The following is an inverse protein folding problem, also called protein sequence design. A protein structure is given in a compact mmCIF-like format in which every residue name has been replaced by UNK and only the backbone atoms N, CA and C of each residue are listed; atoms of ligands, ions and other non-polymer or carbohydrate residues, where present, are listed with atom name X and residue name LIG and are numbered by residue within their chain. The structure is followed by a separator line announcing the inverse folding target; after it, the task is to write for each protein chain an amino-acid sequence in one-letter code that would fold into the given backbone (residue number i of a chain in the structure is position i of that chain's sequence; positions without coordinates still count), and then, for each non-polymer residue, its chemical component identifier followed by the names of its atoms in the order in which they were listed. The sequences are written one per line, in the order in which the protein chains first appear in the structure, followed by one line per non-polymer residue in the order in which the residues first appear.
data_IF_176552437061
#
_entry.id   IF_176552437061
#
_cell.length_a   1.000
_cell.length_b   1.000
_cell.length_c   1.000
_cell.angle_alpha   90.00
_cell.angle_beta   90.00
_cell.angle_gamma   90.00
#
_symmetry.space_group_name_H-M   'P 1'
#
loop_
_entity.id
_entity.type
_entity.pdbx_description
1 polymer ?
#
# COMPACT_ATOMS: atom_id res chain seq x y z
N UNK A 1 -1.25 -2.72 34.51
CA UNK A 1 -1.20 -1.45 33.64
C UNK A 1 0.65 -0.97 33.94
N UNK A 2 1.50 -0.85 32.84
CA UNK A 2 2.43 -1.15 33.06
C UNK A 2 2.96 0.66 33.53
N UNK A 3 4.51 0.53 34.03
CA UNK A 3 4.39 1.92 34.41
C UNK A 3 4.50 2.90 32.94
N UNK A 4 4.82 2.01 31.78
CA UNK A 4 4.90 3.14 30.34
C UNK A 4 3.39 3.36 29.91
N UNK A 5 2.29 2.40 30.58
CA UNK A 5 0.96 3.18 30.16
C UNK A 5 0.20 3.98 31.04
N UNK A 6 1.22 4.00 32.37
CA UNK A 6 0.81 5.56 33.28
C UNK A 6 1.38 6.31 32.74
N UNK A 7 2.94 6.71 32.05
CA UNK A 7 3.19 7.74 31.70
C UNK A 7 2.69 8.22 30.35
N UNK A 8 2.05 7.39 29.00
CA UNK A 8 1.46 7.48 28.70
C UNK A 8 0.07 8.40 28.53
N UNK A 9 -0.86 8.03 29.79
CA UNK A 9 -1.90 8.55 29.88
C UNK A 9 -1.91 9.58 30.79
N UNK A 10 -0.77 10.06 31.12
CA UNK A 10 -0.53 11.30 31.90
C UNK A 10 -0.44 12.57 31.00
N UNK A 11 0.97 11.98 30.10
CA UNK A 11 0.97 13.13 28.67
C UNK A 11 0.07 13.73 27.65
N UNK A 12 0.41 14.89 27.50
CA UNK A 12 -0.56 15.58 26.44
C UNK A 12 -0.68 14.16 25.31
N UNK A 13 -2.07 14.40 24.92
CA UNK A 13 -2.74 13.42 23.42
C UNK A 13 -1.35 14.28 22.53
N UNK A 14 -1.30 15.39 22.04
CA UNK A 14 -0.23 15.60 21.16
C UNK A 14 1.29 15.11 21.04
N UNK A 15 1.53 14.79 22.10
CA UNK A 15 2.49 14.30 22.74
C UNK A 15 2.59 12.84 22.43
N UNK A 16 1.69 12.29 22.52
CA UNK A 16 1.54 11.11 22.62
C UNK A 16 1.31 10.40 21.17
N UNK A 17 1.04 11.36 20.31
CA UNK A 17 0.68 11.38 18.68
C UNK A 17 1.98 11.04 17.71
N UNK A 18 3.03 11.90 18.40
CA UNK A 18 4.40 12.31 18.69
C UNK A 18 5.18 10.89 18.50
N UNK A 19 4.84 10.62 20.12
CA UNK A 19 5.61 8.89 20.37
C UNK A 19 5.12 7.87 19.81
N UNK A 20 4.04 7.90 19.09
CA UNK A 20 3.14 6.67 17.89
C UNK A 20 3.99 6.99 17.15
N UNK A 21 4.21 8.19 16.21
CA UNK A 21 5.03 8.21 15.33
C UNK A 21 6.05 7.68 15.16
N UNK A 22 6.94 8.39 16.16
CA UNK A 22 8.63 8.29 16.88
C UNK A 22 8.30 6.15 16.10
N UNK A 23 7.96 5.55 16.79
CA UNK A 23 7.54 4.14 16.74
C UNK A 23 7.04 3.58 15.31
N UNK A 24 6.24 4.00 14.80
CA UNK A 24 5.30 3.60 13.71
C UNK A 24 6.62 3.77 12.44
N UNK A 25 7.51 5.17 12.43
CA UNK A 25 8.65 5.13 11.64
C UNK A 25 9.92 3.92 11.83
N UNK A 26 9.90 4.15 12.90
CA UNK A 26 11.44 3.02 13.34
C UNK A 26 11.01 1.84 13.44
N UNK A 27 9.51 1.09 13.41
CA UNK A 27 8.98 -0.22 13.07
C UNK A 27 8.41 -0.43 11.96
N UNK A 28 8.32 0.36 10.57
CA UNK A 28 7.98 -0.23 9.69
C UNK A 28 9.06 0.59 8.40
N UNK A 29 8.91 1.48 8.50
CA UNK A 29 10.27 2.33 8.15
C UNK A 29 11.68 2.14 8.15
N UNK A 30 12.04 1.80 9.40
CA UNK A 30 13.39 0.91 9.82
C UNK A 30 14.35 1.95 10.11
N UNK A 31 13.84 3.75 10.08
CA UNK A 31 14.77 4.46 10.57
C UNK A 31 13.90 5.82 10.30
N UNK A 32 14.06 7.06 11.61
CA UNK A 32 14.06 8.47 12.18
C UNK A 32 15.08 9.19 12.19
N UNK A 33 14.67 10.67 11.50
CA UNK A 33 15.41 11.64 11.96
C UNK A 33 14.77 12.71 12.67
N UNK A 34 14.90 13.23 13.62
CA UNK A 34 14.87 14.40 14.41
C UNK A 34 13.70 15.40 13.46
N UNK A 35 14.39 15.54 12.34
CA UNK A 35 13.36 16.70 10.71
C UNK A 35 12.46 15.99 10.74
N UNK A 36 12.11 14.72 10.91
CA UNK A 36 10.93 13.98 10.46
C UNK A 36 9.53 14.59 11.48
N UNK A 37 9.78 14.54 12.44
CA UNK A 37 9.06 14.74 13.46
C UNK A 37 8.95 16.65 13.57
N UNK A 38 9.69 17.31 13.52
CA UNK A 38 9.37 18.62 13.73
C UNK A 38 8.64 18.91 11.93
N UNK A 39 8.81 18.52 11.32
CA UNK A 39 7.99 18.82 9.93
C UNK A 39 6.77 18.03 10.23
N UNK A 40 6.17 16.84 10.25
CA UNK A 40 5.42 16.37 10.87
C UNK A 40 4.42 16.60 11.54
N UNK A 41 4.29 17.89 12.78
CA UNK A 41 4.08 18.11 13.43
C UNK A 41 4.05 19.74 13.43
N UNK A 42 4.99 20.06 12.42
CA UNK A 42 4.95 21.21 12.87
C UNK A 42 5.21 21.90 14.26
N UNK A 43 6.48 21.52 14.59
CA UNK A 43 7.36 21.74 16.36
C UNK A 43 8.31 22.04 15.77
N UNK A 44 9.07 22.75 16.85
CA UNK A 44 10.54 22.88 16.70
C UNK A 44 11.80 21.87 17.02
N UNK A 45 12.59 21.82 16.61
CA UNK A 45 13.67 20.55 16.45
C UNK A 45 14.00 20.88 18.02
N UNK A 46 13.78 21.78 19.02
CA UNK A 46 13.90 21.39 20.41
C UNK A 46 12.72 20.67 20.96
N UNK A 47 11.31 20.46 20.89
CA UNK A 47 10.40 19.47 21.15
C UNK A 47 10.43 18.17 20.67
N UNK A 48 10.89 18.23 19.13
CA UNK A 48 11.39 16.70 18.84
C UNK A 48 12.84 16.07 19.62
N UNK A 49 13.80 16.52 19.87
CA UNK A 49 14.48 15.89 20.76
C UNK A 49 13.96 15.84 21.75
N UNK A 50 13.04 16.14 22.64
CA UNK A 50 12.50 15.69 23.98
C UNK A 50 12.08 14.69 24.00
N UNK A 51 11.11 15.13 22.59
CA UNK A 51 10.25 13.79 22.36
C UNK A 51 10.34 12.22 22.00
N UNK A 52 11.82 12.36 20.94
CA UNK A 52 12.85 11.24 21.04
C UNK A 52 13.45 10.88 22.76
N UNK A 53 13.76 12.01 23.34
CA UNK A 53 14.45 11.68 24.90
C UNK A 53 13.53 10.68 25.58
N UNK A 54 12.33 11.07 25.56
CA UNK A 54 11.38 10.72 26.36
C UNK A 54 10.95 8.93 26.09
N UNK A 55 11.00 9.11 24.68
CA UNK A 55 10.29 7.58 23.58
C UNK A 55 11.90 6.43 24.08
N UNK A 56 12.88 7.24 24.27
CA UNK A 56 14.16 6.61 24.90
C UNK A 56 14.31 6.02 26.39
N UNK A 57 13.46 7.12 27.04
CA UNK A 57 12.92 6.71 28.49
C UNK A 57 12.40 5.77 28.64
N UNK A 58 11.21 5.78 27.97
CA UNK A 58 9.96 4.78 28.08
C UNK A 58 10.21 3.10 27.12
N UNK A 59 10.75 3.36 26.25
CA UNK A 59 11.54 2.18 25.73
C UNK A 59 12.79 2.02 24.91
N UNK A 60 13.57 2.14 26.34
CA UNK A 60 15.35 2.21 26.25
C UNK A 60 15.96 0.96 25.40
N UNK A 61 15.74 0.50 24.93
CA UNK A 61 15.70 -0.91 23.81
C UNK A 61 15.61 -1.08 22.64
N UNK A 62 14.69 0.09 22.31
CA UNK A 62 13.72 0.31 20.74
C UNK A 62 15.16 0.89 19.93
N UNK A 63 15.86 2.08 20.38
CA UNK A 63 16.55 3.32 19.67
C UNK A 63 17.97 3.08 19.54
N UNK A 64 18.78 2.76 18.46
CA UNK A 64 20.06 2.65 18.13
C UNK A 64 20.37 4.10 17.10
N UNK A 65 21.56 4.61 17.47
CA UNK A 65 21.71 6.38 16.70
C UNK A 65 23.00 6.20 15.90
N UNK A 66 23.15 5.88 14.40
CA UNK A 66 23.92 5.63 13.47
C UNK A 66 24.54 7.44 13.29
N UNK A 67 25.51 7.38 13.98
CA UNK A 67 26.55 8.49 13.84
C UNK A 67 26.79 9.04 12.31
N UNK A 68 27.32 7.97 12.11
CA UNK A 68 27.52 8.67 10.18
C UNK A 68 26.34 8.85 9.29
N UNK A 69 25.54 8.44 9.54
CA UNK A 69 24.05 8.36 8.80
C UNK A 69 22.92 9.65 9.41
N UNK A 70 23.58 9.92 10.89
CA UNK A 70 22.65 10.87 11.70
C UNK A 70 21.07 10.66 11.67
N UNK A 71 20.89 9.28 11.79
CA UNK A 71 19.85 8.89 11.73
C UNK A 71 19.29 8.08 12.84
N UNK A 72 18.48 7.32 14.03
CA UNK A 72 17.85 6.55 14.81
C UNK A 72 17.26 5.28 14.04
N UNK A 73 17.28 4.28 14.08
CA UNK A 73 17.38 2.82 13.72
C UNK A 73 17.14 2.00 15.02
N UNK A 74 15.84 1.01 14.84
CA UNK A 74 15.33 -0.01 15.23
C UNK A 74 16.32 -0.77 15.89
N UNK A 75 16.52 -0.81 17.00
CA UNK A 75 17.35 -2.28 17.97
C UNK A 75 16.92 -3.74 17.39
N UNK A 76 17.73 -4.32 17.69
CA UNK A 76 17.31 -6.24 17.57
C UNK A 76 16.00 -6.44 18.63
N UNK A 77 16.70 -5.71 19.96
CA UNK A 77 15.79 -5.69 20.98
C UNK A 77 14.21 -5.01 21.04
N UNK A 78 13.85 -4.16 19.53
CA UNK A 78 12.65 -3.84 19.83
C UNK A 78 11.44 -4.55 20.00
N UNK A 79 10.66 -3.72 21.28
CA UNK A 79 9.52 -3.99 21.35
C UNK A 79 8.52 -2.87 21.56
N UNK A 80 7.40 -2.86 20.53
CA UNK A 80 6.15 -1.82 20.45
C UNK A 80 5.86 -1.62 21.80
N UNK A 81 5.62 -0.22 22.25
CA UNK A 81 4.89 0.60 23.11
C UNK A 81 3.68 0.36 23.00
N UNK A 82 3.21 0.89 21.65
CA UNK A 82 1.62 1.43 20.75
C UNK A 82 1.25 -0.05 20.01
N UNK A 83 0.42 0.09 20.26
CA UNK A 83 -1.04 -1.21 19.73
C UNK A 83 -1.08 -0.39 18.63
N UNK A 84 -0.19 -0.11 17.21
CA UNK A 84 -0.47 0.26 16.24
C UNK A 84 -1.60 -0.94 15.24
N UNK A 85 -2.82 -0.57 14.65
CA UNK A 85 -3.30 -1.47 13.93
C UNK A 85 -2.56 -1.42 12.70
N UNK A 86 -2.59 -2.76 11.89
CA UNK A 86 -2.15 -2.84 11.24
C UNK A 86 -3.26 -2.00 9.94
N UNK A 87 -4.28 -1.91 9.88
CA UNK A 87 -4.97 -0.97 8.98
C UNK A 87 -5.12 0.38 9.06
N UNK A 88 -4.27 1.18 10.19
CA UNK A 88 -4.05 2.40 10.52
C UNK A 88 -2.98 2.70 9.58
N UNK A 89 -1.88 1.53 10.24
CA UNK A 89 -0.37 1.59 9.21
C UNK A 89 -0.68 1.45 7.54
N UNK A 90 -1.53 0.97 7.34
CA UNK A 90 -1.83 0.68 5.64
C UNK A 90 -2.62 2.26 5.24
N UNK A 91 -3.20 2.55 5.93
CA UNK A 91 -3.82 4.20 5.65
C UNK A 91 -2.92 4.98 5.88
N UNK A 92 -1.98 5.06 6.74
CA UNK A 92 -0.90 6.06 6.76
C UNK A 92 0.22 5.92 5.26
N UNK A 93 0.45 4.76 5.35
CA UNK A 93 1.67 4.71 3.85
C UNK A 93 0.75 5.36 3.16
N UNK A 94 -0.57 4.91 2.74
CA UNK A 94 -1.11 5.00 1.64
C UNK A 94 -1.60 6.84 1.54
N UNK A 95 -2.01 7.32 2.33
CA UNK A 95 -2.85 8.82 2.42
C UNK A 95 -1.70 9.74 3.13
N UNK A 96 -0.78 9.44 3.80
CA UNK A 96 -0.06 10.37 4.52
C UNK A 96 -1.00 10.38 6.12
N UNK A 97 -0.84 10.62 7.28
CA UNK A 97 -1.85 10.62 8.31
C UNK A 97 -2.51 12.04 7.95
N UNK A 98 -4.20 11.36 7.77
CA UNK A 98 -5.37 11.86 7.81
C UNK A 98 -5.62 12.78 9.07
N UNK A 99 -4.88 13.46 9.40
CA UNK A 99 -5.04 14.43 10.82
C UNK A 99 -5.65 15.62 10.43
N UNK A 100 -6.79 16.11 11.18
CA UNK A 100 -6.75 17.65 11.19
C UNK A 100 -8.96 17.39 11.40
N UNK A 101 -9.65 16.21 11.03
CA UNK A 101 -11.10 16.15 11.72
C UNK A 101 -10.81 15.50 13.22
N UNK A 102 -11.66 16.22 13.71
CA UNK A 102 -12.12 15.70 15.23
C UNK A 102 -13.31 14.21 14.82
N UNK A 103 -12.90 13.72 16.30
CA UNK A 103 -13.24 12.42 15.90
C UNK A 103 -14.65 12.27 15.62
N UNK A 104 -15.00 11.37 15.01
CA UNK A 104 -16.22 11.67 14.00
C UNK A 104 -17.76 11.91 15.25
N UNK A 105 -18.75 12.57 14.56
CA UNK A 105 -19.84 12.53 15.58
C UNK A 105 -20.55 11.06 15.36
N UNK A 106 -21.09 10.87 16.70
CA UNK A 106 -21.52 9.63 16.96
C UNK A 106 -22.90 9.01 15.85
N UNK A 107 -22.75 9.33 14.63
CA UNK A 107 -23.69 8.57 13.42
C UNK A 107 -23.45 7.27 13.75
N UNK A 108 -24.47 6.67 13.27
CA UNK A 108 -24.76 5.30 13.01
C UNK A 108 -23.89 5.38 11.28
N UNK A 109 -23.23 4.08 11.24
CA UNK A 109 -22.19 4.10 10.17
C UNK A 109 -21.95 2.76 9.78
N UNK A 110 -22.07 1.96 9.16
CA UNK A 110 -21.66 0.46 8.87
C UNK A 110 -20.89 0.74 7.48
N UNK A 111 -19.80 0.08 7.70
CA UNK A 111 -18.59 -0.12 6.45
C UNK A 111 -18.21 -1.73 6.06
N UNK A 112 -18.51 -2.07 5.07
CA UNK A 112 -17.67 -3.71 4.58
C UNK A 112 -15.98 -3.51 5.13
N UNK A 113 -15.83 -4.25 5.83
CA UNK A 113 -14.47 -4.62 6.66
C UNK A 113 -14.15 -5.46 5.53
N UNK A 114 -12.80 -4.81 5.65
CA UNK A 114 -11.70 -5.77 4.93
C UNK A 114 -11.26 -6.98 5.62
N UNK A 115 -11.46 -8.17 4.85
CA UNK A 115 -11.56 -9.27 5.00
C UNK A 115 -9.87 -9.55 5.31
N UNK A 116 -8.93 -9.26 4.07
CA UNK A 116 -7.76 -9.79 4.16
C UNK A 116 -6.26 -8.62 4.33
N UNK A 117 -6.56 -8.54 6.30
CA UNK A 117 -4.97 -7.86 6.21
C UNK A 117 -3.95 -8.63 6.43
N UNK A 118 -3.07 -7.19 6.34
CA UNK A 118 -1.80 -8.11 6.23
C UNK A 118 -1.00 -8.16 7.57
N UNK A 119 -0.23 -9.37 8.05
CA UNK A 119 0.05 -9.08 9.31
C UNK A 119 1.36 -8.09 9.52
N UNK A 120 1.33 -7.29 10.72
CA UNK A 120 2.16 -6.32 10.91
C UNK A 120 3.61 -6.57 10.95
N UNK A 121 4.19 -7.66 11.45
CA UNK A 121 5.62 -7.54 11.51
C UNK A 121 5.93 -7.88 9.91
N UNK A 122 4.77 -8.93 9.00
CA UNK A 122 5.65 -9.09 7.68
C UNK A 122 5.03 -7.92 6.84
N UNK A 123 4.05 -7.16 6.86
CA UNK A 123 4.25 -6.12 6.04
C UNK A 123 5.61 -4.90 6.75
N UNK A 124 5.44 -4.56 8.15
CA UNK A 124 7.25 -3.87 8.85
C UNK A 124 8.54 -4.56 7.59
N UNK A 125 8.38 -6.03 7.61
CA UNK A 125 9.85 -6.07 6.58
C UNK A 125 9.30 -5.79 5.22
N UNK A 126 8.22 -6.39 4.56
CA UNK A 126 8.06 -5.37 3.47
C UNK A 126 8.56 -4.19 3.09
N UNK A 127 7.76 -3.31 3.80
CA UNK A 127 8.22 -1.74 3.94
C UNK A 127 9.53 -1.24 3.77
N UNK A 128 10.19 -1.89 5.09
CA UNK A 128 11.43 -1.59 5.37
C UNK A 128 11.77 -2.28 3.76
N UNK A 129 11.42 -2.85 3.80
CA UNK A 129 12.78 -3.55 2.16
C UNK A 129 12.56 -2.00 1.03
N UNK A 130 11.54 -1.94 1.00
CA UNK A 130 10.86 -0.84 -0.24
C UNK A 130 12.22 0.19 0.06
N UNK A 131 11.61 0.99 1.04
CA UNK A 131 12.18 2.15 1.79
C UNK A 131 13.80 1.82 1.77
N UNK A 132 14.69 0.65 2.55
CA UNK A 132 15.99 1.05 2.18
C UNK A 132 16.65 0.21 1.00
N UNK A 133 15.54 0.00 -0.04
CA UNK A 133 16.08 -0.55 -1.12
C UNK A 133 16.83 -2.11 -1.07
N UNK A 134 16.35 -2.98 -0.86
CA UNK A 134 17.11 -3.93 0.00
C UNK A 134 16.14 -5.69 -0.72
N UNK A 135 16.89 -6.28 -1.14
CA UNK A 135 15.92 -7.79 -1.68
C UNK A 135 15.64 -8.73 -0.35
N UNK A 136 14.70 -9.56 -0.35
CA UNK A 136 13.76 -9.92 0.56
C UNK A 136 14.10 -11.53 -0.04
N UNK A 137 14.56 -11.94 0.74
CA UNK A 137 14.11 -13.98 0.78
C UNK A 137 12.81 -13.93 1.14
N UNK A 138 11.97 -14.52 0.54
CA UNK A 138 10.86 -14.64 0.83
C UNK A 138 10.20 -16.51 0.71
N UNK A 139 9.61 -16.70 1.64
CA UNK A 139 9.05 -18.11 1.43
C UNK A 139 7.14 -17.71 1.13
N UNK A 140 6.88 -18.55 -0.08
CA UNK A 140 5.92 -17.76 -0.85
C UNK A 140 4.96 -18.62 -0.78
N UNK A 141 3.41 -18.55 -0.32
CA UNK A 141 2.68 -20.04 -0.80
C UNK A 141 2.09 -19.22 -2.23
N UNK A 142 2.28 -20.24 -3.21
CA UNK A 142 1.34 -19.28 -4.33
C UNK A 142 0.29 -20.34 -4.52
N UNK A 143 -1.00 -20.42 -5.43
CA UNK A 143 -1.91 -20.87 -5.01
C UNK A 143 -2.05 -22.22 -6.55
N UNK A 144 -0.80 -21.77 -7.17
CA UNK A 144 -0.34 -22.81 -8.46
C UNK A 144 0.78 -23.55 -8.06
N UNK A 145 1.75 -23.58 -7.45
CA UNK A 145 2.71 -24.15 -7.15
C UNK A 145 2.93 -24.31 -5.62
N UNK A 146 2.18 -23.98 -5.17
CA UNK A 146 2.54 -24.40 -3.21
C UNK A 146 3.40 -23.45 -2.81
N UNK A 147 4.60 -23.96 -1.72
CA UNK A 147 5.65 -23.31 -1.45
C UNK A 147 6.32 -23.32 -2.23
N UNK A 148 7.18 -21.97 -1.92
CA UNK A 148 8.65 -21.60 -2.71
C UNK A 148 9.28 -20.41 -1.83
N UNK A 149 10.52 -20.88 -1.97
CA UNK A 149 11.54 -19.76 -1.56
C UNK A 149 11.75 -19.24 -2.89
N UNK A 150 11.78 -17.68 -2.07
CA UNK A 150 12.14 -16.91 -4.08
C UNK A 150 13.02 -15.42 -3.13
N UNK A 151 13.66 -14.84 -3.93
CA UNK A 151 14.50 -13.65 -3.63
C UNK A 151 13.34 -12.60 -4.71
N UNK A 152 13.52 -11.60 -4.00
CA UNK A 152 12.42 -10.98 -4.78
C UNK A 152 13.41 -9.13 -4.28
N UNK A 153 13.18 -8.22 -5.15
CA UNK A 153 13.47 -6.78 -4.94
C UNK A 153 11.99 -5.97 -5.03
N UNK A 154 11.52 -5.42 -3.73
CA UNK A 154 10.22 -5.04 -3.66
C UNK A 154 10.29 -3.62 -4.19
N UNK A 155 9.65 -2.84 -4.75
CA UNK A 155 9.64 -1.12 -4.94
C UNK A 155 8.39 -0.70 -4.60
N UNK A 156 7.06 -1.27 -4.42
CA UNK A 156 5.99 -0.98 -4.62
C UNK A 156 4.80 -1.68 -3.53
N UNK A 157 4.48 -1.05 -2.90
CA UNK A 157 2.76 -1.54 -2.49
C UNK A 157 1.45 -1.49 -3.06
N UNK A 158 0.99 -2.23 -3.48
CA UNK A 158 -0.51 -2.25 -4.01
C UNK A 158 -1.39 -2.55 -3.56
N UNK A 159 -2.59 -2.18 -3.38
CA UNK A 159 -4.05 -1.85 -2.61
C UNK A 159 -4.99 -2.77 -3.67
N UNK A 160 -5.18 -3.68 -4.04
CA UNK A 160 -6.25 -4.08 -5.32
C UNK A 160 -7.87 -3.77 -4.49
N UNK A 161 -7.78 -3.39 -3.24
CA UNK A 161 -9.15 -2.86 -2.75
C UNK A 161 -9.95 -4.44 -2.34
N UNK A 162 -9.09 -5.53 -2.39
CA UNK A 162 -9.48 -6.61 -1.95
C UNK A 162 -8.61 -7.07 -0.96
N UNK A 163 -7.28 -6.98 -1.28
CA UNK A 163 -5.83 -7.35 -0.72
C UNK A 163 -4.69 -6.42 -0.71
N UNK A 164 -3.53 -7.13 0.08
CA UNK A 164 -2.30 -6.20 -0.30
C UNK A 164 -1.08 -6.95 -0.97
N UNK A 165 -0.51 -5.88 -1.98
CA UNK A 165 0.22 -6.99 -2.35
C UNK A 165 1.54 -5.80 -2.57
N UNK A 166 2.84 -6.75 -1.98
CA UNK A 166 3.89 -5.96 -2.87
C UNK A 166 4.47 -6.22 -4.16
N UNK A 167 4.92 -5.41 -4.80
CA UNK A 167 5.20 -4.99 -6.17
C UNK A 167 6.58 -5.26 -5.93
N UNK A 168 7.43 -6.27 -6.97
CA UNK A 168 8.76 -6.89 -7.00
C UNK A 168 8.85 -7.17 -7.86
N UNK A 169 10.17 -7.22 -8.53
CA UNK A 169 11.68 -8.00 -9.49
C UNK A 169 11.58 -9.56 -8.66
N UNK A 170 10.86 -10.32 -9.49
CA UNK A 170 11.28 -12.03 -9.09
C UNK A 170 12.44 -12.23 -9.47
N UNK A 171 13.39 -12.55 -8.78
CA UNK A 171 14.66 -12.88 -9.52
C UNK A 171 14.71 -14.54 -10.20
N UNK A 172 13.71 -15.62 -9.28
CA UNK A 172 13.86 -16.38 -9.79
C UNK A 172 13.11 -16.68 -11.32
N UNK A 173 12.17 -15.87 -11.61
CA UNK A 173 11.24 -15.60 -12.97
C UNK A 173 11.67 -14.91 -13.89
N UNK A 174 12.90 -13.92 -13.69
CA UNK A 174 13.28 -12.05 -14.41
C UNK A 174 12.15 -11.55 -14.64
N UNK A 175 11.47 -11.52 -14.01
CA UNK A 175 10.84 -10.49 -14.45
C UNK A 175 9.52 -9.64 -13.18
N UNK A 176 9.24 -8.72 -13.07
CA UNK A 176 8.39 -7.96 -12.08
C UNK A 176 6.90 -8.60 -12.25
N UNK A 177 6.54 -8.64 -10.58
CA UNK A 177 5.40 -9.84 -10.17
C UNK A 177 4.64 -8.90 -8.72
N UNK A 178 3.68 -9.38 -9.13
CA UNK A 178 2.64 -9.09 -7.79
C UNK A 178 2.57 -10.38 -6.43
N UNK A 179 3.02 -9.88 -5.58
CA UNK A 179 3.19 -10.54 -4.07
C UNK A 179 2.25 -10.30 -3.33
N UNK A 180 0.93 -11.13 -2.85
CA UNK A 180 0.36 -11.01 -1.73
C UNK A 180 0.58 -11.47 -0.73
N UNK A 181 0.65 -10.21 -0.11
CA UNK A 181 1.18 -10.11 1.50
C UNK A 181 0.97 -10.94 2.49
N UNK A 182 -0.17 -11.12 2.47
CA UNK A 182 -0.80 -12.06 3.71
C UNK A 182 -0.59 -13.77 3.35
N UNK A 183 0.54 -14.13 2.15
CA UNK A 183 1.09 -15.49 1.63
C UNK A 183 2.29 -15.45 1.92
N UNK A 184 2.95 -14.39 2.08
CA UNK A 184 4.47 -14.59 2.73
C UNK A 184 4.54 -15.26 4.24
N UNK A 185 5.10 -16.22 3.98
CA UNK A 185 4.85 -16.87 5.41
C UNK A 185 6.63 -16.59 6.04
N UNK A 186 7.23 -16.09 5.54
CA UNK A 186 8.54 -15.54 6.11
C UNK A 186 9.58 -14.99 5.02
N UNK A 187 9.63 -13.59 5.64
CA UNK A 187 10.80 -12.27 4.92
C UNK A 187 12.23 -12.30 5.80
N UNK A 188 12.82 -12.13 5.11
CA UNK A 188 14.32 -12.31 5.25
C UNK A 188 15.08 -11.04 4.25
N UNK A 189 15.44 -10.09 5.13
CA UNK A 189 16.16 -8.67 4.17
C UNK A 189 17.59 -9.71 4.42
N UNK A 190 18.05 -9.50 3.03
CA UNK A 190 19.22 -9.53 2.25
C UNK A 190 20.26 -8.80 2.21
N UNK A 191 21.79 -8.91 2.80
CA UNK A 191 22.77 -7.80 2.97
C UNK A 191 23.26 -7.11 1.44
N UNK A 192 22.03 -7.38 0.25
CA UNK A 192 21.96 -7.41 -1.35
C UNK A 192 21.79 -6.38 -1.03
N UNK A 193 22.23 -5.25 -2.26
CA UNK A 193 21.51 -4.31 -2.91
C UNK A 193 20.53 -4.39 -4.47
N UNK A 194 19.62 -3.88 -4.44
CA UNK A 194 19.39 -4.38 -5.81
C UNK A 194 19.83 -3.54 -6.93
N UNK A 195 19.63 -3.98 -7.88
CA UNK A 195 20.29 -3.68 -9.11
C UNK A 195 19.98 -3.00 -9.71
N UNK A 196 20.11 -1.80 -11.00
CA UNK A 196 19.48 -1.30 -11.70
C UNK A 196 18.11 -1.95 -13.08
N UNK A 197 18.13 -3.22 -13.01
CA UNK A 197 17.40 -3.31 -14.03
C UNK A 197 15.84 -4.14 -13.03
N UNK A 198 16.21 -4.24 -11.38
CA UNK A 198 15.36 -4.32 -10.48
C UNK A 198 14.95 -3.24 -9.78
N UNK A 199 14.85 -1.78 -10.42
CA UNK A 199 14.41 -0.81 -9.70
C UNK A 199 13.13 -0.51 -10.15
N UNK A 200 11.77 0.27 -9.76
CA UNK A 200 10.85 0.86 -9.80
C UNK A 200 10.67 1.44 -11.37
N UNK A 201 12.21 2.22 -11.94
CA UNK A 201 11.74 2.77 -13.17
C UNK A 201 12.50 1.59 -14.26
N UNK A 202 12.68 0.30 -14.39
CA UNK A 202 12.58 -0.87 -15.00
C UNK A 202 11.94 -1.62 -15.36
N UNK A 203 10.78 -1.13 -14.13
CA UNK A 203 9.28 -2.16 -14.63
C UNK A 203 8.79 -1.32 -15.43
N UNK A 204 8.60 -1.34 -17.04
CA UNK A 204 7.84 -1.20 -17.94
C UNK A 204 6.20 -1.17 -17.92
N UNK A 205 5.39 -2.18 -16.70
CA UNK A 205 4.55 -2.27 -16.29
C UNK A 205 3.71 -1.02 -15.11
N UNK A 206 5.03 -0.60 -14.44
CA UNK A 206 4.70 0.54 -13.39
C UNK A 206 4.91 2.16 -13.83
N UNK A 207 5.73 1.79 -14.77
CA UNK A 207 5.92 3.44 -15.24
C UNK A 207 5.05 3.70 -16.35
N UNK A 208 3.96 2.75 -17.01
CA UNK A 208 3.23 3.20 -18.58
C UNK A 208 2.49 2.90 -17.60
N UNK A 209 1.45 4.63 -18.07
CA UNK A 209 0.56 4.80 -17.96
C UNK A 209 -0.70 4.53 -19.25
N UNK A 210 -1.69 3.82 -18.18
CA UNK A 210 -2.75 3.82 -19.60
C UNK A 210 -4.09 4.94 -19.10
N UNK A 211 -4.90 4.66 -20.56
CA UNK A 211 -5.85 6.03 -19.63
C UNK A 211 -7.09 5.22 -20.15
N UNK A 212 -8.09 5.05 -18.87
CA UNK A 212 -9.36 4.16 -19.51
C UNK A 212 -10.68 5.56 -19.25
N UNK A 213 -11.65 4.99 -20.77
CA UNK A 213 -12.12 5.89 -20.35
C UNK A 213 -13.60 5.01 -19.75
N UNK A 214 -14.21 5.31 -19.08
CA UNK A 214 -15.57 4.54 -18.20
C UNK A 214 -16.92 5.13 -18.75
N UNK A 215 -18.10 4.32 -19.00
CA UNK A 215 -19.16 4.70 -19.61
C UNK A 215 -20.23 4.11 -18.92
N UNK A 216 -21.42 4.55 -18.35
CA UNK A 216 -22.46 4.05 -17.86
C UNK A 216 -22.51 2.74 -19.20
N UNK A 217 -22.83 1.46 -18.40
CA UNK A 217 -23.42 0.44 -18.93
C UNK A 217 -24.15 0.91 -19.89
N UNK A 218 -23.63 0.58 -21.96
CA UNK A 218 -24.44 0.70 -22.68
C UNK A 218 -26.25 -0.20 -22.48
N UNK A 219 -26.10 -1.10 -21.84
CA UNK A 219 -27.85 -2.18 -21.37
C UNK A 219 -28.27 -1.50 -20.67
N UNK A 220 -27.81 -0.66 -19.89
CA UNK A 220 -28.36 -0.09 -18.81
C UNK A 220 -29.58 1.06 -19.23
N UNK A 221 -30.77 0.75 -19.01
CA UNK A 221 -32.35 2.12 -19.85
C UNK A 221 -32.28 2.92 -18.67
N UNK A 222 -31.65 3.57 -18.19
CA UNK A 222 -31.47 4.55 -17.03
C UNK A 222 -30.15 5.15 -16.86
N UNK A 223 -29.73 5.21 -18.00
CA UNK A 223 -28.11 5.93 -17.40
C UNK A 223 -27.91 6.94 -16.81
N UNK A 224 -28.73 8.12 -16.83
CA UNK A 224 -28.38 9.09 -15.89
C UNK A 224 -28.47 8.71 -14.91
N UNK A 225 -28.71 7.94 -13.88
CA UNK A 225 -28.89 7.60 -12.39
C UNK A 225 -27.50 7.09 -12.13
N UNK A 226 -26.46 6.63 -13.02
CA UNK A 226 -25.10 5.89 -13.43
C UNK A 226 -24.21 7.46 -13.59
N UNK A 227 -24.87 7.85 -14.22
CA UNK A 227 -23.85 9.69 -14.78
C UNK A 227 -24.09 10.40 -13.20
N UNK A 228 -24.76 10.23 -12.51
CA UNK A 228 -25.50 10.72 -11.27
C UNK A 228 -24.74 9.94 -10.21
N UNK A 229 -24.45 8.87 -9.98
CA UNK A 229 -24.05 8.03 -9.27
C UNK A 229 -22.42 8.88 -9.02
N UNK A 230 -21.98 9.08 -9.79
CA UNK A 230 -20.48 9.06 -10.58
C UNK A 230 -19.71 10.73 -11.20
N UNK A 231 -21.07 11.42 -11.04
CA UNK A 231 -20.71 12.98 -10.96
C UNK A 231 -19.99 13.01 -12.54
N UNK A 232 -20.62 12.01 -13.78
CA UNK A 232 -20.38 12.35 -14.56
C UNK A 232 -20.17 13.50 -15.74
N UNK A 233 -18.87 13.66 -15.99
CA UNK A 233 -18.96 14.91 -17.26
C UNK A 233 -18.58 14.35 -18.75
N UNK A 234 -19.82 15.43 -19.24
CA UNK A 234 -20.04 14.14 -20.58
C UNK A 234 -20.13 13.03 -20.99
N UNK A 235 -20.26 11.95 -19.78
CA UNK A 235 -21.08 10.91 -19.79
C UNK A 235 -20.12 10.11 -19.31
N UNK A 236 -18.77 10.52 -18.92
CA UNK A 236 -17.71 9.67 -18.88
C UNK A 236 -17.10 9.74 -17.47
N UNK A 237 -16.39 8.81 -17.36
CA UNK A 237 -14.97 9.15 -16.44
C UNK A 237 -13.58 9.03 -17.10
N UNK A 238 -12.86 9.85 -17.07
CA UNK A 238 -11.40 9.41 -17.33
C UNK A 238 -10.51 9.62 -16.00
N UNK A 239 -9.84 7.90 -16.31
CA UNK A 239 -8.39 7.76 -15.31
C UNK A 239 -7.47 7.26 -16.15
N UNK A 240 -6.65 7.59 -14.99
CA UNK A 240 -5.35 7.36 -16.08
C UNK A 240 -4.80 6.90 -14.36
N UNK A 241 -3.88 5.66 -14.74
CA UNK A 241 -3.34 4.33 -14.03
C UNK A 241 -2.31 3.37 -14.57
N UNK A 242 -1.62 2.95 -13.85
CA UNK A 242 -0.35 2.22 -14.13
C UNK A 242 -1.11 0.79 -14.97
N UNK A 243 -0.32 0.97 -15.63
CA UNK A 243 -0.65 -0.65 -16.43
C UNK A 243 -0.46 -1.76 -15.56
N UNK A 244 0.39 -1.95 -14.78
CA UNK A 244 0.67 -2.82 -13.73
C UNK A 244 -0.74 -2.87 -12.67
N UNK A 245 -1.14 -2.19 -12.73
CA UNK A 245 -2.49 -1.88 -12.14
C UNK A 245 -4.12 -1.84 -12.30
N UNK A 246 -4.06 -1.67 -14.03
CA UNK A 246 -5.35 -1.26 -14.47
C UNK A 246 -6.43 -2.33 -14.00
N UNK A 247 -5.76 -3.91 -14.50
CA UNK A 247 -7.01 -5.04 -14.15
C UNK A 247 -7.48 -4.61 -13.02
N UNK A 248 -6.83 -4.52 -12.14
CA UNK A 248 -6.93 -4.75 -10.35
C UNK A 248 -8.41 -3.81 -9.90
N UNK A 249 -7.91 -2.16 -10.67
CA UNK A 249 -9.03 -0.99 -10.76
C UNK A 249 -10.30 -1.54 -11.22
N UNK A 250 -10.00 -2.05 -12.44
CA UNK A 250 -10.82 -2.15 -13.17
C UNK A 250 -12.07 -3.48 -12.88
N UNK A 251 -11.80 -4.61 -12.29
CA UNK A 251 -12.20 -5.38 -11.23
C UNK A 251 -12.90 -5.15 -10.17
N UNK A 252 -11.95 -4.07 -9.36
CA UNK A 252 -12.64 -3.66 -8.05
C UNK A 252 -13.76 -2.45 -8.63
N UNK A 253 -13.88 -1.76 -9.39
CA UNK A 253 -14.77 -0.57 -9.70
C UNK A 253 -15.77 -1.67 -10.86
N UNK A 254 -15.89 -2.88 -11.11
CA UNK A 254 -17.35 -3.88 -11.31
C UNK A 254 -17.53 -2.92 -12.98
N UNK A 255 -16.23 -2.81 -13.75
CA UNK A 255 -16.23 -2.60 -15.31
C UNK A 255 -16.33 -3.51 -16.09
N UNK A 256 -17.16 -3.58 -16.40
CA UNK A 256 -17.53 -4.31 -17.76
C UNK A 256 -16.37 -4.09 -19.29
N UNK A 257 -15.19 -5.00 -19.35
CA UNK A 257 -14.20 -4.56 -20.45
C UNK A 257 -14.48 -5.75 -21.64
N UNK A 258 -15.64 -6.15 -21.65
CA UNK A 258 -15.81 -7.34 -22.61
C UNK A 258 -16.12 -6.48 -24.08
N UNK A 259 -15.89 -7.40 -24.92
CA UNK A 259 -16.43 -6.90 -26.16
C UNK A 259 -17.98 -6.65 -26.40
N UNK A 260 -18.36 -5.33 -26.57
CA UNK A 260 -19.69 -5.11 -26.88
C UNK A 260 -20.38 -4.55 -25.74
N UNK A 261 -20.02 -4.87 -24.51
CA UNK A 261 -20.26 -4.46 -22.91
C UNK A 261 -21.01 -5.77 -23.05
N UNK A 262 -20.73 -7.08 -23.15
CA UNK A 262 -21.52 -8.47 -23.47
C UNK A 262 -22.04 -8.91 -21.47
N UNK A 263 -21.33 -8.15 -20.46
CA UNK A 263 -21.53 -8.73 -19.10
C UNK A 263 -22.96 -8.28 -18.76
N UNK A 264 -23.46 -8.61 -17.69
CA UNK A 264 -24.35 -8.50 -16.89
C UNK A 264 -24.59 -7.03 -16.50
N UNK A 265 -25.92 -6.11 -16.91
CA UNK A 265 -25.97 -4.28 -16.59
C UNK A 265 -25.98 -4.49 -14.98
N UNK A 266 -26.69 -5.35 -14.40
CA UNK A 266 -27.42 -5.40 -13.39
C UNK A 266 -26.06 -5.71 -12.26
N UNK A 267 -24.85 -6.31 -12.66
CA UNK A 267 -23.76 -6.39 -11.64
C UNK A 267 -22.68 -5.25 -12.27
N UNK A 268 -22.67 -5.25 -13.18
CA UNK A 268 -21.59 -4.12 -13.69
C UNK A 268 -22.38 -2.90 -14.51
N UNK A 269 -22.32 -2.22 -13.64
CA UNK A 269 -23.16 -0.74 -14.00
C UNK A 269 -22.04 -0.05 -14.66
N UNK A 270 -20.88 -0.07 -14.75
CA UNK A 270 -19.84 0.57 -15.99
C UNK A 270 -19.41 -0.32 -17.32
N UNK A 271 -18.75 0.37 -17.55
CA UNK A 271 -18.15 -0.26 -18.98
C UNK A 271 -16.72 0.37 -19.83
N UNK A 272 -15.74 -0.03 -20.26
CA UNK A 272 -14.66 0.18 -20.90
C UNK A 272 -14.89 0.55 -22.23
N UNK A 273 -15.05 1.95 -22.39
CA UNK A 273 -15.06 2.27 -23.60
C UNK A 273 -14.02 2.08 -25.25
N UNK A 274 -12.73 2.36 -24.06
CA UNK A 274 -11.50 2.20 -25.08
C UNK A 274 -10.54 0.78 -24.82
N UNK A 275 -11.59 -0.62 -25.00
CA UNK A 275 -10.92 -1.31 -24.49
C UNK A 275 -9.39 -1.68 -25.05
N UNK A 276 -9.03 -1.46 -25.74
CA UNK A 276 -7.67 -1.24 -26.85
C UNK A 276 -7.02 -0.65 -25.79
N UNK A 277 -6.98 0.45 -24.91
CA UNK A 277 -5.85 0.63 -24.21
C UNK A 277 -5.44 -0.34 -23.42
N UNK A 278 -6.38 -1.50 -22.98
CA UNK A 278 -5.44 -2.12 -22.61
C UNK A 278 -4.41 -3.95 -22.52
N UNK A 279 -4.10 -3.48 -23.92
CA UNK A 279 -3.42 -4.20 -24.90
C UNK A 279 -1.93 -4.41 -24.61
N UNK A 280 -1.48 -2.91 -23.39
CA UNK A 280 -0.27 -3.42 -23.24
C UNK A 280 0.16 -3.97 -21.89
N UNK A 281 -1.31 -4.23 -21.27
CA UNK A 281 -1.39 -4.10 -19.36
C UNK A 281 -1.33 -5.18 -19.51
N UNK A 282 -0.36 -5.85 -18.80
CA UNK A 282 -0.41 -7.26 -18.30
C UNK A 282 -1.29 -7.89 -17.30
N UNK A 283 -1.82 -6.68 -16.40
CA UNK A 283 -2.55 -6.99 -15.74
C UNK A 283 -4.27 -6.86 -16.28
N UNK A 284 -4.20 -7.10 -17.43
CA UNK A 284 -5.44 -6.70 -17.98
C UNK A 284 -6.33 -8.21 -18.07
N UNK A 285 -6.05 -9.07 -18.35
CA UNK A 285 -6.36 -10.64 -17.68
C UNK A 285 -7.12 -10.71 -16.47
N UNK A 286 -7.26 -9.32 -15.99
CA UNK A 286 -7.91 -9.70 -14.54
C UNK A 286 -8.82 -8.59 -14.77
N UNK A 287 -9.58 -7.94 -15.64
CA UNK A 287 -10.49 -6.66 -15.73
C UNK A 287 -11.72 -7.89 -16.55
N UNK A 288 -12.81 -7.70 -15.43
CA UNK A 288 -13.81 -8.85 -16.03
C UNK A 288 -14.40 -8.19 -17.47
N UNK A 289 -14.59 -9.85 -18.51
CA UNK A 289 -14.63 -10.17 -19.72
C UNK A 289 -13.40 -9.52 -20.54
N UNK A 290 -12.68 -9.20 -20.43
CA UNK A 290 -11.28 -8.75 -21.00
C UNK A 290 -11.09 -10.47 -21.83
N UNK A 291 -10.73 -10.27 -23.30
CA UNK A 291 -10.00 -11.10 -23.65
C UNK A 291 -9.00 -10.79 -24.30
N UNK A 292 -7.55 -11.23 -24.17
CA UNK A 292 -6.37 -10.62 -24.97
C UNK A 292 -6.72 -11.25 -27.00
N UNK A 293 -6.62 -10.22 -27.52
CA UNK A 293 -6.44 -10.94 -28.94
C UNK A 293 -5.53 -11.48 -29.32
N UNK A 294 -5.58 -13.13 -29.19
CA UNK A 294 -4.55 -13.71 -29.99
C UNK A 294 -4.10 -13.17 -31.22
N UNK A 295 -3.12 -12.02 -31.71
CA UNK A 295 -2.18 -11.91 -32.98
C UNK A 295 -2.25 -10.57 -33.12
N UNK A 296 -1.44 -9.66 -32.50
CA UNK A 296 -0.41 -8.21 -32.47
C UNK A 296 0.73 -8.64 -31.63
N UNK A 297 1.76 -9.51 -31.89
CA UNK A 297 3.15 -9.74 -31.01
C UNK A 297 3.89 -9.30 -32.27
#
# INVERSE_FOLDING_TARGET
MTRVDKELAQAPRSQVERLAYIEARLYFLGELQRQDIAQRFSVASVQASRDLSLYKQLAPKNLDYDYRARIYQPSDKFKRIFELSTENVLWWLKSGLGDGLPNPPGLPTESVNTLCIPDGDMLAQVTRAIYRRKVLEIKYLSLSSGYKTRQIAPHALVDNGKRWHVRAFDRENDRFSDFVINRIQFAHALDENITPHEVAAADGQWEQIVHLSLIPHPKITHQAAIEADYRMKGRRIEVSCRAAIAGYMLRRWGVDCSVESSLNPEEYHLALQNIESLASAESADLAPGYKRTKGLA
#
